data_IF_467831571234
#
_entry.id   IF_467831571234
#
_cell.length_a   1.000
_cell.length_b   1.000
_cell.length_c   1.000
_cell.angle_alpha   90.00
_cell.angle_beta   90.00
_cell.angle_gamma   90.00
#
_symmetry.space_group_name_H-M   'P 1'
#
loop_
_entity.id
_entity.type
_entity.pdbx_description
1 polymer ?
#
# COMPACT_ATOMS: atom_id res chain seq x y z
N UNK A 1 -30.65 19.73 12.12
CA UNK A 1 -29.40 19.30 12.97
C UNK A 1 -28.45 17.96 12.36
N UNK A 2 -29.82 16.75 12.46
CA UNK A 2 -29.12 15.72 11.72
C UNK A 2 -28.49 15.47 10.49
N UNK A 3 -28.53 16.13 9.62
CA UNK A 3 -27.92 16.50 8.53
C UNK A 3 -26.48 16.91 8.47
N UNK A 4 -26.02 18.02 9.36
CA UNK A 4 -24.93 18.37 9.83
C UNK A 4 -24.22 17.26 10.59
N UNK A 5 -24.79 16.21 11.09
CA UNK A 5 -24.01 15.27 12.45
C UNK A 5 -23.29 14.16 11.03
N UNK A 6 -24.33 14.01 10.04
CA UNK A 6 -23.25 12.49 9.18
C UNK A 6 -22.37 13.47 8.72
N UNK A 7 -22.50 15.00 7.81
CA UNK A 7 -21.40 15.64 7.17
C UNK A 7 -20.03 15.36 8.23
N UNK A 8 -20.08 15.82 9.57
CA UNK A 8 -18.76 15.93 10.43
C UNK A 8 -18.42 14.43 10.61
N UNK A 9 -19.27 13.36 10.65
CA UNK A 9 -18.88 12.00 10.90
C UNK A 9 -18.05 11.35 9.57
N UNK A 10 -18.00 11.91 8.36
CA UNK A 10 -17.28 11.57 7.58
C UNK A 10 -15.79 12.43 7.21
N UNK A 11 -16.02 13.65 7.92
CA UNK A 11 -15.03 14.64 7.69
C UNK A 11 -14.06 14.51 8.77
N UNK A 12 -14.22 14.07 10.22
CA UNK A 12 -13.65 13.56 10.67
C UNK A 12 -13.27 12.09 10.60
N UNK A 13 -13.45 11.31 9.68
CA UNK A 13 -12.78 9.86 9.73
C UNK A 13 -11.66 10.12 9.13
N UNK A 14 -10.62 9.35 10.05
CA UNK A 14 -9.32 8.76 10.18
C UNK A 14 -8.80 8.93 8.93
N UNK A 15 -7.65 9.06 8.02
CA UNK A 15 -6.90 8.73 7.18
C UNK A 15 -5.92 7.70 7.34
N UNK A 16 -6.07 6.66 6.94
CA UNK A 16 -5.32 5.35 7.55
C UNK A 16 -3.71 5.77 6.71
N UNK A 17 -3.61 6.18 5.54
CA UNK A 17 -2.38 6.70 5.25
C UNK A 17 -2.00 7.76 5.10
N UNK A 18 -0.92 8.17 6.25
CA UNK A 18 -0.56 9.26 5.80
C UNK A 18 0.62 10.02 5.18
N UNK A 19 0.94 11.04 4.50
CA UNK A 19 2.39 11.83 4.06
C UNK A 19 3.30 11.48 4.79
N UNK A 20 4.49 11.39 5.22
CA UNK A 20 5.28 11.35 6.07
C UNK A 20 5.56 12.97 6.37
N UNK A 21 6.31 13.46 7.80
CA UNK A 21 6.46 14.48 7.77
C UNK A 21 7.76 15.23 7.23
N UNK A 22 8.55 14.32 6.67
CA UNK A 22 9.88 14.46 5.91
C UNK A 22 9.55 13.70 4.84
N UNK A 23 8.66 13.80 3.28
CA UNK A 23 8.72 13.07 2.50
C UNK A 23 10.04 12.90 1.67
N UNK A 24 10.57 11.45 1.27
CA UNK A 24 11.48 11.68 0.28
C UNK A 24 11.30 11.97 -1.01
N UNK A 25 12.15 13.26 -1.57
CA UNK A 25 11.68 14.12 -2.69
C UNK A 25 12.68 12.88 -3.88
N UNK A 26 11.95 12.86 -5.22
CA UNK A 26 12.38 11.59 -6.01
C UNK A 26 12.84 12.92 -7.30
N UNK A 27 14.47 13.09 -7.91
CA UNK A 27 14.28 13.59 -8.80
C UNK A 27 13.86 13.22 -10.14
N UNK A 28 15.27 11.92 -10.02
CA UNK A 28 14.74 11.07 -11.16
C UNK A 28 14.59 9.46 -10.90
N UNK A 29 14.06 8.54 -11.58
CA UNK A 29 13.84 7.34 -11.21
C UNK A 29 14.20 6.24 -12.24
N UNK A 30 15.34 5.93 -11.11
CA UNK A 30 16.28 4.80 -12.37
C UNK A 30 15.22 3.62 -13.00
N UNK A 31 13.76 3.01 -12.16
CA UNK A 31 12.82 1.96 -13.03
C UNK A 31 13.50 0.74 -12.06
N UNK A 32 14.25 0.80 -11.41
CA UNK A 32 14.06 -0.73 -10.46
C UNK A 32 13.50 -0.73 -9.52
N UNK A 33 12.66 -1.79 -9.70
CA UNK A 33 11.54 -1.76 -7.94
C UNK A 33 11.96 -3.07 -7.14
N UNK A 34 12.23 -2.91 -6.09
CA UNK A 34 12.16 -4.05 -4.99
C UNK A 34 11.21 -4.28 -4.13
N UNK A 35 10.57 -5.21 -3.86
CA UNK A 35 10.37 -5.54 -2.75
C UNK A 35 11.12 -6.16 -1.46
N UNK A 36 11.20 -6.23 -0.51
CA UNK A 36 12.14 -6.24 0.37
C UNK A 36 11.46 -6.78 2.03
N UNK A 37 11.75 -8.02 2.03
CA UNK A 37 10.50 -8.88 3.00
C UNK A 37 9.33 -8.14 3.55
N UNK A 38 8.41 -7.70 2.49
CA UNK A 38 7.05 -7.84 1.98
C UNK A 38 5.84 -8.36 2.77
N UNK A 39 5.21 -8.09 3.99
CA UNK A 39 4.34 -8.94 4.69
C UNK A 39 2.95 -8.01 4.56
N UNK A 40 1.73 -8.36 4.67
CA UNK A 40 0.78 -8.05 4.49
C UNK A 40 -0.61 -8.52 5.06
N UNK A 41 -1.45 -8.23 5.83
CA UNK A 41 -2.56 -8.58 6.24
C UNK A 41 -3.97 -7.57 6.00
N UNK A 42 -4.88 -7.79 5.88
CA UNK A 42 -6.30 -7.21 6.58
C UNK A 42 -6.38 -7.76 8.40
N UNK A 43 -6.62 -6.24 9.03
CA UNK A 43 -7.20 -5.93 9.76
C UNK A 43 -6.17 -7.34 11.02
N UNK A 44 -7.46 -7.93 11.89
CA UNK A 44 -6.47 -8.99 12.63
C UNK A 44 -6.43 -10.25 11.53
N UNK A 45 -6.88 -10.08 10.79
CA UNK A 45 -7.07 -11.62 9.70
C UNK A 45 -5.26 -12.52 9.95
N UNK A 46 -5.55 -13.47 9.12
CA UNK A 46 -4.28 -14.42 9.16
C UNK A 46 -3.76 -13.39 7.28
N UNK A 47 -1.89 -13.93 7.56
CA UNK A 47 -1.19 -12.88 6.49
C UNK A 47 -1.66 -13.24 5.50
N UNK A 48 -2.23 -12.61 4.41
CA UNK A 48 -2.05 -12.39 2.66
C UNK A 48 -0.75 -12.63 2.20
N UNK A 49 0.57 -11.22 2.32
CA UNK A 49 2.12 -12.11 2.36
C UNK A 49 2.03 -11.83 3.24
N UNK A 50 3.77 -12.87 3.47
CA UNK A 50 4.77 -13.47 4.20
C UNK A 50 6.02 -12.97 3.59
N UNK A 51 7.03 -12.00 4.08
CA UNK A 51 8.53 -12.17 3.36
C UNK A 51 8.73 -12.04 1.94
N UNK A 52 7.53 -11.28 1.36
CA UNK A 52 7.51 -11.18 -0.31
C UNK A 52 9.09 -10.73 -0.31
N UNK A 53 9.95 -11.16 -0.95
CA UNK A 53 11.31 -10.62 -1.69
C UNK A 53 11.52 -10.24 -2.87
N UNK A 54 11.56 -9.26 -3.77
CA UNK A 54 11.22 -9.51 -5.17
C UNK A 54 11.93 -8.24 -5.73
N UNK A 55 12.53 -8.58 -6.83
CA UNK A 55 13.05 -7.38 -8.04
C UNK A 55 12.63 -7.34 -9.43
N UNK A 56 12.27 -6.22 -9.77
CA UNK A 56 12.39 -6.03 -10.75
C UNK A 56 13.19 -5.09 -11.79
N UNK A 57 14.00 -5.48 -12.62
CA UNK A 57 14.78 -4.90 -13.01
C UNK A 57 14.01 -3.58 -14.12
N UNK A 58 14.83 -2.48 -14.51
CA UNK A 58 14.12 -1.69 -14.88
C UNK A 58 14.19 -1.77 -16.65
N UNK A 59 12.91 -1.05 -16.97
CA UNK A 59 12.32 -1.68 -18.23
C UNK A 59 11.44 -2.86 -18.41
N UNK A 60 11.73 -3.84 -17.37
CA UNK A 60 11.33 -5.51 -17.32
C UNK A 60 10.32 -5.51 -16.66
N UNK A 61 9.21 -6.44 -17.12
CA UNK A 61 7.74 -6.81 -16.29
C UNK A 61 7.93 -8.38 -16.14
N UNK A 62 6.98 -8.19 -14.78
CA UNK A 62 6.97 -9.56 -14.27
C UNK A 62 5.65 -9.78 -13.91
N UNK A 63 5.13 -10.98 -14.05
CA UNK A 63 3.35 -11.44 -13.81
C UNK A 63 3.90 -12.10 -12.89
N UNK A 64 2.48 -11.94 -12.21
CA UNK A 64 2.01 -12.48 -10.39
C UNK A 64 1.05 -13.39 -11.20
N UNK A 65 0.87 -14.85 -10.77
CA UNK A 65 0.07 -15.93 -11.16
C UNK A 65 -0.29 -16.75 -10.21
N UNK A 66 -1.69 -17.14 -10.12
CA UNK A 66 -1.77 -17.54 -8.92
C UNK A 66 -3.57 -18.10 -8.66
N UNK A 67 -4.52 -18.87 -8.10
CA UNK A 67 -5.41 -19.36 -8.14
C UNK A 67 -6.39 -17.94 -7.48
N UNK A 68 -7.52 -17.90 -7.69
CA UNK A 68 -8.49 -16.66 -7.23
C UNK A 68 -8.18 -16.45 -5.81
N UNK A 69 -8.00 -15.84 -4.72
CA UNK A 69 -7.85 -15.46 -3.46
C UNK A 69 -6.62 -16.24 -2.63
N UNK A 70 -5.74 -16.93 -3.48
CA UNK A 70 -4.38 -16.88 -3.07
C UNK A 70 -3.85 -15.36 -2.25
#
# INVERSE_FOLDING_TARGET
LALFQRIFEYLDLPVDITEREQPVHIDRVKGEVRFEKVAFRYGDDSPVLDGIDLTLPAGGSLAVVGPTGS
#
